data_IF_024458768913
#
_entry.id   IF_024458768913
#
_cell.length_a   1.000
_cell.length_b   1.000
_cell.length_c   1.000
_cell.angle_alpha   90.00
_cell.angle_beta   90.00
_cell.angle_gamma   90.00
#
_symmetry.space_group_name_H-M   'P 1'
#
loop_
_entity.id
_entity.type
_entity.pdbx_description
1 polymer ?
#
# COMPACT_ATOMS: atom_id res chain seq x y z
N UNK A 1 -18.33 -9.51 44.57
CA UNK A 1 -19.68 -9.34 44.17
C UNK A 1 -18.93 -7.82 43.30
N UNK A 2 -19.00 -8.30 42.27
CA UNK A 2 -18.61 -7.14 41.28
C UNK A 2 -20.02 -6.11 40.87
N UNK A 3 -19.95 -5.32 41.33
CA UNK A 3 -21.51 -4.38 40.45
C UNK A 3 -21.13 -3.81 39.25
N UNK A 4 -21.61 -4.11 38.32
CA UNK A 4 -21.52 -3.37 36.66
C UNK A 4 -22.46 -2.27 36.84
N UNK A 5 -22.04 -1.11 36.96
CA UNK A 5 -22.96 -0.26 36.80
C UNK A 5 -23.72 -0.13 35.51
N UNK A 6 -25.09 -0.60 35.51
CA UNK A 6 -26.05 -1.10 34.33
C UNK A 6 -27.10 0.48 34.31
N UNK A 7 -26.13 1.69 33.85
CA UNK A 7 -26.54 3.12 33.79
C UNK A 7 -25.73 3.57 32.84
N UNK A 8 -26.78 3.22 31.88
CA UNK A 8 -27.13 4.00 30.46
C UNK A 8 -26.30 3.29 29.00
N UNK A 9 -26.33 1.92 29.02
CA UNK A 9 -26.31 1.35 27.78
C UNK A 9 -27.53 1.23 26.88
N UNK A 10 -27.87 3.08 25.90
CA UNK A 10 -28.71 3.09 25.04
C UNK A 10 -27.82 2.53 24.01
N UNK A 11 -28.89 0.99 23.57
CA UNK A 11 -28.53 0.14 22.56
C UNK A 11 -28.31 0.95 21.16
N UNK A 12 -27.93 1.37 20.78
CA UNK A 12 -26.96 1.94 19.34
C UNK A 12 -26.57 0.95 18.25
N UNK A 13 -27.41 1.09 17.53
CA UNK A 13 -27.31 0.20 16.26
C UNK A 13 -26.30 0.11 15.25
N UNK A 14 -26.13 1.69 15.71
CA UNK A 14 -24.75 2.13 14.44
C UNK A 14 -23.43 1.30 15.49
N UNK A 15 -23.36 1.02 16.44
CA UNK A 15 -22.24 1.28 17.21
C UNK A 15 -21.47 -0.59 16.47
N UNK A 16 -20.11 -0.28 16.08
CA UNK A 16 -19.13 -1.44 15.97
C UNK A 16 -18.40 -1.99 16.79
N UNK A 17 -18.58 -1.40 17.95
CA UNK A 17 -17.91 -2.30 18.97
C UNK A 17 -18.67 -3.44 19.07
N UNK A 18 -20.29 -3.64 19.57
CA UNK A 18 -20.74 -4.13 19.84
C UNK A 18 -21.36 -5.82 18.98
N UNK A 19 -20.93 -5.34 17.27
CA UNK A 19 -21.38 -6.07 16.35
C UNK A 19 -20.44 -6.65 15.84
N UNK A 20 -19.56 -8.04 16.43
CA UNK A 20 -18.06 -8.43 15.50
C UNK A 20 -18.06 -8.51 14.19
N UNK A 21 -19.31 -9.40 13.90
CA UNK A 21 -19.35 -9.57 12.05
C UNK A 21 -19.42 -8.71 11.50
N UNK A 22 -19.72 -7.49 11.75
CA UNK A 22 -19.87 -6.30 10.74
C UNK A 22 -18.73 -5.18 10.71
N UNK A 23 -18.33 -5.46 12.00
CA UNK A 23 -17.28 -5.37 12.24
C UNK A 23 -15.55 -5.73 11.31
N UNK A 24 -15.69 -6.91 11.29
CA UNK A 24 -14.63 -8.04 10.73
C UNK A 24 -14.95 -7.85 9.22
N UNK A 25 -16.49 -7.49 8.63
CA UNK A 25 -16.52 -7.16 7.17
C UNK A 25 -15.72 -5.92 6.86
N UNK A 26 -16.42 -4.85 7.65
CA UNK A 26 -15.96 -3.89 7.62
C UNK A 26 -14.09 -3.08 7.59
N UNK A 27 -13.71 -3.62 8.17
CA UNK A 27 -11.63 -4.09 8.57
C UNK A 27 -11.51 -4.68 7.23
N UNK A 28 -11.94 -5.61 6.68
CA UNK A 28 -11.59 -6.53 5.26
C UNK A 28 -11.92 -5.81 4.22
N UNK A 29 -12.97 -4.81 4.05
CA UNK A 29 -12.93 -3.70 2.86
C UNK A 29 -11.81 -3.08 2.92
N UNK A 30 -11.76 -2.19 4.51
CA UNK A 30 -10.81 -1.63 4.46
C UNK A 30 -9.40 -1.49 4.20
N UNK A 31 -9.40 -2.87 4.93
CA UNK A 31 -7.60 -3.58 4.39
C UNK A 31 -7.67 -3.97 2.73
N UNK A 32 -8.31 -4.48 2.16
CA UNK A 32 -8.25 -4.49 0.78
C UNK A 32 -8.45 -3.42 0.09
N UNK A 33 -8.87 -2.63 0.42
CA UNK A 33 -8.84 -1.26 -0.41
C UNK A 33 -8.00 -0.53 0.00
N UNK A 34 -7.09 -0.17 1.42
CA UNK A 34 -5.99 0.07 1.33
C UNK A 34 -4.49 -0.57 0.28
N UNK A 35 -4.79 -2.20 1.06
CA UNK A 35 -3.37 -2.74 0.10
C UNK A 35 -3.74 -2.55 -1.60
N UNK A 36 -5.04 -2.51 -2.66
CA UNK A 36 -5.91 -2.03 -3.36
C UNK A 36 -4.36 -0.58 -4.04
N UNK A 37 -5.00 0.23 -3.19
CA UNK A 37 -4.39 1.80 -3.29
C UNK A 37 -2.89 1.73 -3.16
N UNK A 38 -2.14 0.88 -2.25
CA UNK A 38 -0.98 0.90 -2.19
C UNK A 38 -0.24 0.34 -3.35
N UNK A 39 -0.94 -0.95 -3.91
CA UNK A 39 -0.43 -1.82 -5.16
C UNK A 39 -0.73 -0.76 -6.51
N UNK A 40 -1.77 0.02 -6.38
CA UNK A 40 -1.80 0.90 -7.43
C UNK A 40 -0.50 2.08 -7.44
N UNK A 41 -0.38 2.90 -6.92
CA UNK A 41 0.56 3.63 -6.59
C UNK A 41 2.00 3.16 -6.83
N UNK A 42 2.31 1.79 -6.19
CA UNK A 42 3.61 1.45 -6.20
C UNK A 42 3.51 1.04 -7.77
N UNK A 43 2.79 0.79 -8.83
CA UNK A 43 3.18 0.19 -9.92
C UNK A 43 2.98 1.21 -11.11
N UNK A 44 2.39 2.34 -10.48
CA UNK A 44 2.40 4.08 -10.94
C UNK A 44 3.81 4.49 -11.26
N UNK A 45 4.55 4.55 -9.41
CA UNK A 45 5.73 4.98 -9.91
C UNK A 45 6.48 4.02 -10.06
N UNK A 46 6.80 3.10 -9.86
CA UNK A 46 7.41 1.56 -10.60
C UNK A 46 7.46 2.04 -12.35
N UNK A 47 6.29 2.66 -12.60
CA UNK A 47 6.02 2.51 -14.11
C UNK A 47 6.89 4.26 -14.92
N UNK A 48 6.48 5.03 -14.07
CA UNK A 48 7.30 6.67 -13.79
C UNK A 48 8.86 6.56 -13.87
N UNK A 49 9.30 5.66 -13.14
CA UNK A 49 10.35 5.62 -13.00
C UNK A 49 11.17 4.18 -13.96
N UNK A 50 10.26 3.88 -15.04
CA UNK A 50 10.61 2.86 -15.85
C UNK A 50 12.13 3.08 -16.53
N UNK A 51 12.56 2.17 -16.75
CA UNK A 51 14.29 2.25 -17.57
C UNK A 51 14.12 2.98 -18.91
N UNK A 52 14.23 4.41 -19.17
CA UNK A 52 14.17 4.75 -20.43
C UNK A 52 15.63 5.06 -20.86
N UNK A 53 15.64 3.94 -22.04
CA UNK A 53 16.78 3.70 -22.87
C UNK A 53 18.10 4.62 -22.64
N UNK A 54 19.74 4.25 -22.45
CA UNK A 54 20.90 4.72 -22.36
C UNK A 54 21.11 4.80 -23.87
N UNK A 55 20.34 5.76 -24.71
CA UNK A 55 20.85 6.37 -25.62
C UNK A 55 21.88 8.07 -26.08
N UNK A 56 21.56 8.30 -25.20
CA UNK A 56 22.40 9.40 -24.91
C UNK A 56 23.38 9.68 -23.86
N UNK A 57 23.81 8.55 -23.06
CA UNK A 57 25.09 8.11 -21.59
C UNK A 57 26.11 8.24 -22.76
N UNK A 58 27.11 9.13 -22.28
CA UNK A 58 28.37 9.13 -22.97
C UNK A 58 29.04 7.72 -21.57
N UNK A 59 29.22 6.33 -22.83
CA UNK A 59 29.88 5.31 -22.05
C UNK A 59 31.10 5.21 -22.03
N UNK A 60 31.84 5.22 -21.00
CA UNK A 60 33.38 5.48 -20.90
C UNK A 60 33.79 4.35 -22.26
N UNK A 61 35.15 5.16 -22.90
CA UNK A 61 35.59 4.38 -23.76
C UNK A 61 36.17 2.99 -23.49
N UNK A 62 36.93 2.56 -21.82
CA UNK A 62 37.08 1.60 -21.43
C UNK A 62 36.28 0.44 -21.08
N UNK A 63 34.74 0.36 -21.32
CA UNK A 63 33.95 -0.25 -21.35
C UNK A 63 33.18 -0.71 -22.65
N UNK A 64 33.69 -0.13 -23.49
CA UNK A 64 33.36 -0.67 -25.26
C UNK A 64 34.57 -1.82 -24.91
N UNK A 65 33.49 -2.70 -25.99
CA UNK A 65 34.07 -4.52 -26.11
C UNK A 65 35.07 -4.18 -27.49
N UNK A 66 35.07 -3.83 -28.06
CA UNK A 66 36.13 -2.99 -28.81
C UNK A 66 37.01 -2.47 -28.18
N UNK A 67 38.33 -2.84 -28.27
CA UNK A 67 39.20 -1.78 -27.40
C UNK A 67 40.06 -0.61 -28.57
N UNK A 68 39.94 0.42 -28.46
CA UNK A 68 40.65 1.99 -28.90
C UNK A 68 42.01 1.93 -28.32
N UNK A 69 43.14 1.32 -29.33
CA UNK A 69 44.65 2.38 -29.06
C UNK A 69 44.64 3.59 -29.92
N UNK A 70 45.80 4.52 -28.61
CA UNK A 70 46.02 5.62 -29.10
C UNK A 70 47.62 5.28 -30.57
#
# INVERSE_FOLDING_TARGET
MHNYNDENQLDNPADIELNKPSKSRFLFLLFFFGIFIFAWAGCYNLYEHSYTSTKDIEVPDNTKYNPTYK
#
